data_IF_958060164776
#
_entry.id   IF_958060164776
#
_cell.length_a   1.000
_cell.length_b   1.000
_cell.length_c   1.000
_cell.angle_alpha   90.00
_cell.angle_beta   90.00
_cell.angle_gamma   90.00
#
_symmetry.space_group_name_H-M   'P 1'
#
loop_
_entity.id
_entity.type
_entity.pdbx_description
1 polymer ?
#
# COMPACT_ATOMS: atom_id res chain seq x y z
N UNK A 1 25.48 -21.53 -1.81
CA UNK A 1 24.58 -20.34 -1.97
C UNK A 1 24.69 -19.45 -2.70
N UNK A 2 24.27 -19.14 -3.86
CA UNK A 2 24.98 -18.04 -4.92
C UNK A 2 24.62 -16.57 -3.89
N UNK A 3 25.62 -16.01 -3.99
CA UNK A 3 25.51 -14.60 -3.54
C UNK A 3 24.65 -13.49 -4.39
N UNK A 4 23.91 -12.74 -3.98
CA UNK A 4 23.42 -11.90 -5.12
C UNK A 4 23.77 -11.61 -6.45
N UNK A 5 23.07 -11.44 -7.30
CA UNK A 5 23.52 -11.60 -8.92
C UNK A 5 24.90 -10.21 -8.84
N UNK A 6 25.94 -10.08 -9.36
CA UNK A 6 26.44 -9.01 -9.44
C UNK A 6 26.27 -7.75 -10.19
N UNK A 7 26.31 -6.69 -9.19
CA UNK A 7 25.54 -5.67 -10.23
C UNK A 7 24.19 -5.39 -9.61
N UNK A 8 23.49 -6.51 -8.50
CA UNK A 8 22.26 -5.58 -7.76
C UNK A 8 22.02 -4.74 -6.90
N UNK A 9 20.88 -3.88 -6.93
CA UNK A 9 21.08 -2.65 -6.36
C UNK A 9 21.73 -2.43 -5.00
N UNK A 10 21.04 -3.69 -4.14
CA UNK A 10 21.73 -3.56 -2.86
C UNK A 10 22.44 -4.88 -2.68
N UNK A 11 23.56 -4.75 -3.35
CA UNK A 11 24.24 -6.36 -3.29
C UNK A 11 25.49 -5.54 -1.67
N UNK A 12 25.44 -6.11 -0.71
CA UNK A 12 26.61 -6.38 -0.28
C UNK A 12 25.56 -5.52 1.56
N UNK A 13 24.40 -5.53 0.89
CA UNK A 13 23.91 -4.47 2.25
C UNK A 13 23.17 -6.22 2.94
N UNK A 14 23.46 -5.88 4.32
CA UNK A 14 23.11 -7.14 4.98
C UNK A 14 21.87 -6.56 6.10
N UNK A 15 20.67 -7.23 5.78
CA UNK A 15 19.42 -7.20 7.01
C UNK A 15 19.66 -8.57 7.55
N UNK A 16 18.74 -8.14 9.19
CA UNK A 16 18.48 -8.95 10.07
C UNK A 16 17.03 -8.54 10.20
N UNK A 17 16.28 -9.85 10.13
CA UNK A 17 14.66 -9.57 10.08
C UNK A 17 14.01 -10.39 11.68
N UNK A 18 13.42 -10.10 12.13
CA UNK A 18 13.04 -10.44 13.22
C UNK A 18 11.10 -10.24 13.15
N UNK A 19 10.66 -10.69 12.50
CA UNK A 19 8.89 -10.38 11.68
C UNK A 19 8.42 -10.81 11.66
N UNK A 20 7.26 -10.88 11.63
CA UNK A 20 6.29 -12.18 11.65
C UNK A 20 5.00 -11.72 9.75
N UNK A 21 4.38 -12.16 9.42
CA UNK A 21 3.36 -11.87 8.86
C UNK A 21 3.60 -10.31 7.61
N UNK A 22 2.53 -9.60 7.38
CA UNK A 22 3.09 -8.52 6.69
C UNK A 22 4.53 -7.73 6.53
N UNK A 23 4.44 -7.64 7.68
CA UNK A 23 6.22 -7.01 8.23
C UNK A 23 6.96 -7.47 7.38
N UNK A 24 7.27 -8.74 7.41
CA UNK A 24 8.29 -9.44 6.95
C UNK A 24 8.23 -9.36 5.22
N UNK A 25 7.44 -8.50 4.84
CA UNK A 25 7.42 -8.01 3.52
C UNK A 25 8.77 -6.48 2.95
N UNK A 26 9.18 -6.23 4.54
CA UNK A 26 10.05 -5.21 4.44
C UNK A 26 11.28 -5.75 3.41
N UNK A 27 12.32 -7.11 4.39
CA UNK A 27 12.82 -7.79 4.32
C UNK A 27 12.99 -8.22 2.57
N UNK A 28 11.74 -8.85 2.33
CA UNK A 28 11.26 -9.43 0.83
C UNK A 28 12.09 -7.86 -0.17
N UNK A 29 11.05 -6.97 0.14
CA UNK A 29 11.74 -5.76 -0.90
C UNK A 29 13.23 -5.38 -1.12
N UNK A 30 13.83 -5.62 -0.29
CA UNK A 30 14.95 -5.77 0.28
C UNK A 30 15.97 -6.98 -0.69
N UNK A 31 15.56 -7.97 0.05
CA UNK A 31 15.97 -9.05 -0.74
C UNK A 31 15.75 -9.25 -2.22
N UNK A 32 14.45 -9.04 -2.77
CA UNK A 32 13.96 -8.23 -4.66
C UNK A 32 15.45 -7.64 -5.01
N UNK A 33 16.08 -6.49 -4.52
CA UNK A 33 16.88 -5.50 -4.87
C UNK A 33 18.41 -6.05 -4.57
N UNK A 34 18.60 -7.32 -4.12
CA UNK A 34 19.69 -8.32 -3.78
C UNK A 34 20.38 -7.98 -2.53
N UNK A 35 20.02 -7.51 -1.52
CA UNK A 35 20.20 -7.67 -0.05
C UNK A 35 20.35 -8.88 0.59
N UNK A 36 21.25 -9.65 1.43
CA UNK A 36 21.29 -10.22 2.43
C UNK A 36 20.91 -10.42 3.07
N UNK A 37 19.52 -10.82 3.38
CA UNK A 37 18.23 -11.02 4.51
C UNK A 37 18.47 -12.47 5.21
N UNK A 38 18.72 -12.11 6.37
CA UNK A 38 18.86 -13.33 7.52
C UNK A 38 17.43 -13.04 8.48
N UNK A 39 16.50 -13.88 7.99
CA UNK A 39 15.08 -14.35 9.08
C UNK A 39 15.26 -14.91 10.12
N UNK A 40 15.72 -14.07 11.39
CA UNK A 40 15.69 -14.80 12.71
C UNK A 40 14.09 -15.30 13.14
N UNK A 41 13.94 -16.65 13.20
CA UNK A 41 12.66 -17.45 13.69
C UNK A 41 12.60 -17.66 14.85
N UNK A 42 11.79 -18.12 15.85
CA UNK A 42 11.56 -18.60 17.11
C UNK A 42 11.86 -20.15 16.61
N UNK A 43 11.79 -21.48 17.56
CA UNK A 43 11.93 -23.06 17.39
C UNK A 43 10.47 -22.72 16.96
N UNK A 44 9.36 -22.36 17.06
CA UNK A 44 8.25 -22.61 16.68
C UNK A 44 7.79 -22.30 14.95
N UNK A 45 9.07 -21.31 14.74
CA UNK A 45 8.79 -20.86 13.01
C UNK A 45 7.84 -19.64 13.17
N UNK A 46 7.48 -19.31 11.63
CA UNK A 46 6.49 -18.46 11.04
C UNK A 46 5.53 -19.06 11.23
N UNK A 47 4.04 -18.75 11.75
CA UNK A 47 3.13 -19.44 11.33
C UNK A 47 2.68 -18.86 10.35
N UNK A 48 2.80 -18.14 9.54
CA UNK A 48 2.83 -17.81 7.96
C UNK A 48 2.30 -19.57 7.05
N UNK A 49 4.03 -20.18 7.29
CA UNK A 49 3.73 -21.48 6.50
C UNK A 49 2.80 -21.89 6.94
N UNK A 50 1.72 -22.28 7.75
CA UNK A 50 0.06 -22.27 7.80
C UNK A 50 -0.81 -21.84 7.63
N UNK A 51 -0.98 -20.70 7.28
CA UNK A 51 -1.94 -19.58 7.41
C UNK A 51 -3.06 -19.60 6.49
N UNK A 52 -2.30 -19.59 5.48
CA UNK A 52 -2.91 -19.57 4.01
C UNK A 52 -3.20 -20.56 2.92
N UNK A 53 -4.39 -21.20 2.63
CA UNK A 53 -4.36 -21.70 1.34
C UNK A 53 -4.00 -21.20 0.03
N UNK A 54 -3.34 -22.16 -1.40
CA UNK A 54 -2.90 -23.32 -1.19
C UNK A 54 -1.78 -23.31 -0.14
N UNK A 55 -1.34 -24.66 0.19
CA UNK A 55 -0.06 -25.46 0.92
C UNK A 55 0.21 -26.25 0.19
N UNK A 56 2.10 -25.64 -0.36
CA UNK A 56 2.93 -26.65 -1.00
C UNK A 56 3.95 -27.01 -0.43
N UNK A 57 4.21 -28.16 -0.20
CA UNK A 57 5.61 -28.74 0.82
C UNK A 57 5.98 -28.08 1.62
N UNK A 58 4.35 -28.18 2.53
CA UNK A 58 4.52 -27.66 4.12
C UNK A 58 4.37 -26.02 4.01
N UNK A 59 4.25 -25.52 3.79
CA UNK A 59 4.27 -23.67 3.41
C UNK A 59 3.52 -23.41 2.40
N UNK A 60 2.65 -22.45 3.03
CA UNK A 60 1.52 -21.41 2.57
C UNK A 60 2.40 -20.59 1.18
N UNK A 61 1.69 -20.70 0.08
CA UNK A 61 1.84 -19.48 -1.02
C UNK A 61 1.89 -17.97 -0.43
N UNK A 62 1.98 -17.86 0.56
CA UNK A 62 1.91 -16.85 1.12
C UNK A 62 3.25 -16.60 1.86
N UNK A 63 3.60 -17.39 2.68
CA UNK A 63 5.21 -17.69 3.21
C UNK A 63 6.10 -17.72 1.78
N UNK A 64 6.07 -18.08 0.92
CA UNK A 64 6.48 -18.72 -0.41
C UNK A 64 6.56 -16.72 -0.72
N UNK A 65 6.01 -16.18 -1.12
CA UNK A 65 5.54 -15.12 -1.29
C UNK A 65 6.73 -14.05 -0.50
N UNK A 66 6.38 -13.99 0.80
CA UNK A 66 6.91 -13.18 1.66
C UNK A 66 8.45 -13.06 1.87
N UNK A 67 8.99 -14.37 2.19
CA UNK A 67 10.20 -14.76 2.84
C UNK A 67 10.96 -15.34 1.01
N UNK A 68 10.71 -14.89 -0.27
CA UNK A 68 11.60 -15.15 -1.14
C UNK A 68 12.78 -14.61 -1.03
N UNK A 69 13.58 -15.63 -1.37
CA UNK A 69 15.38 -14.83 -1.44
C UNK A 69 16.29 -13.86 -0.36
N UNK A 70 15.37 -14.54 1.30
CA UNK A 70 15.82 -14.80 2.36
C UNK A 70 16.31 -16.01 2.96
N UNK A 71 17.41 -15.85 3.71
CA UNK A 71 17.75 -17.07 4.66
C UNK A 71 17.14 -17.29 5.72
N UNK A 72 16.73 -18.03 6.38
CA UNK A 72 16.31 -18.55 8.02
C UNK A 72 17.29 -18.87 8.84
N UNK A 73 16.80 -18.26 10.01
CA UNK A 73 17.92 -18.76 10.96
C UNK A 73 17.26 -18.93 12.39
N UNK A 74 16.86 -20.28 12.90
CA UNK A 74 16.39 -20.07 14.47
C UNK A 74 16.82 -19.90 15.62
N UNK A 75 16.32 -19.20 16.56
CA UNK A 75 17.31 -18.67 17.26
C UNK A 75 15.93 -18.29 18.53
N UNK A 76 16.20 -19.30 19.94
CA UNK A 76 15.27 -18.76 20.79
C UNK A 76 15.48 -17.70 21.69
N UNK A 77 14.94 -16.25 21.58
CA UNK A 77 15.80 -15.19 21.97
C UNK A 77 15.17 -15.09 23.29
N UNK A 78 15.02 -16.12 24.10
CA UNK A 78 14.61 -16.19 25.68
C UNK A 78 16.06 -16.47 26.18
N UNK A 79 16.65 -17.13 25.74
CA UNK A 79 18.32 -17.53 26.00
C UNK A 79 18.84 -16.58 25.86
N UNK A 80 20.08 -16.82 26.70
CA UNK A 80 21.32 -15.01 26.44
C UNK A 80 22.27 -15.89 25.24
N UNK A 81 22.62 -17.48 25.45
CA UNK A 81 23.10 -17.41 24.35
C UNK A 81 22.52 -17.52 22.79
N UNK A 82 21.40 -17.42 22.46
CA UNK A 82 20.86 -17.20 21.15
C UNK A 82 20.47 -15.83 20.93
N UNK A 83 20.66 -14.85 22.36
CA UNK A 83 20.83 -13.45 22.21
C UNK A 83 22.62 -13.05 21.85
N UNK A 84 23.05 -13.67 22.44
CA UNK A 84 24.58 -13.39 21.70
C UNK A 84 24.77 -13.63 20.20
N UNK A 85 24.26 -14.40 19.73
CA UNK A 85 24.48 -14.82 18.42
C UNK A 85 23.74 -13.82 17.71
N UNK A 86 22.08 -12.70 18.13
CA UNK A 86 22.18 -12.53 17.71
C UNK A 86 23.08 -10.80 17.69
N UNK A 87 23.69 -10.64 18.87
CA UNK A 87 24.38 -9.36 18.88
C UNK A 87 25.62 -9.60 17.81
N UNK A 88 26.17 -11.13 17.60
CA UNK A 88 27.04 -11.25 16.76
C UNK A 88 26.39 -10.87 15.34
N UNK A 89 25.41 -11.38 15.00
CA UNK A 89 25.04 -10.89 13.59
C UNK A 89 24.93 -9.65 13.34
N UNK A 90 24.76 -8.66 14.40
CA UNK A 90 24.61 -7.37 14.26
C UNK A 90 25.81 -6.35 14.33
N UNK A 91 26.58 -6.81 14.49
CA UNK A 91 28.20 -6.45 14.24
C UNK A 91 28.56 -5.94 12.90
N UNK A 92 28.35 -6.95 12.11
CA UNK A 92 28.27 -6.63 10.75
C UNK A 92 27.18 -6.48 9.44
N UNK A 93 26.09 -6.42 10.63
CA UNK A 93 24.70 -5.71 9.68
C UNK A 93 24.73 -4.49 9.55
N UNK A 94 23.90 -4.34 8.49
CA UNK A 94 23.63 -2.45 7.89
C UNK A 94 22.41 -2.52 8.49
N UNK A 95 20.92 -3.70 8.87
CA UNK A 95 19.78 -3.46 9.14
C UNK A 95 19.22 -4.18 10.41
N UNK A 96 18.60 -3.33 10.86
CA UNK A 96 17.63 -4.64 11.87
C UNK A 96 16.12 -4.22 11.74
N UNK A 97 15.56 -5.09 11.39
CA UNK A 97 14.09 -4.95 11.29
C UNK A 97 13.07 -5.90 12.29
N UNK A 98 12.80 -5.04 13.07
CA UNK A 98 11.52 -5.74 13.92
C UNK A 98 10.30 -5.32 13.46
N UNK A 99 9.28 -6.48 14.12
CA UNK A 99 7.70 -6.07 13.85
C UNK A 99 6.80 -6.62 15.63
N UNK A 100 7.88 -6.68 16.51
CA UNK A 100 7.09 -7.47 18.01
C UNK A 100 6.36 -5.74 18.55
N UNK A 101 5.46 -6.38 19.78
CA UNK A 101 5.16 -5.42 20.21
C UNK A 101 6.00 -4.67 20.74
N UNK A 102 5.85 -2.57 20.72
CA UNK A 102 6.49 -2.00 21.43
C UNK A 102 7.19 -2.19 22.80
N UNK A 103 8.72 -1.87 22.57
CA UNK A 103 9.40 -2.74 23.62
C UNK A 103 9.84 -4.50 23.72
N UNK A 104 9.49 -4.59 22.83
CA UNK A 104 9.49 -6.47 23.35
C UNK A 104 11.41 -6.76 23.24
N UNK A 105 11.87 -6.21 22.12
CA UNK A 105 13.51 -6.52 22.10
C UNK A 105 14.54 -5.78 22.90
N UNK A 106 13.84 -4.60 22.92
CA UNK A 106 14.45 -3.45 24.18
C UNK A 106 14.15 -4.26 25.83
N UNK A 107 13.41 -4.96 26.38
CA UNK A 107 13.04 -5.42 27.33
C UNK A 107 14.41 -7.10 27.31
N UNK A 108 14.67 -7.31 26.26
CA UNK A 108 15.53 -8.50 25.72
C UNK A 108 16.78 -8.07 25.72
N UNK A 109 17.28 -6.97 26.06
CA UNK A 109 18.48 -5.85 25.90
C UNK A 109 18.88 -5.85 24.33
N UNK A 110 18.40 -6.16 23.46
CA UNK A 110 18.39 -6.12 21.79
C UNK A 110 17.29 -4.61 21.19
N UNK A 111 17.53 -4.01 21.78
CA UNK A 111 16.08 -2.49 21.32
C UNK A 111 17.56 -1.42 20.92
N UNK A 112 17.40 -1.13 19.85
CA UNK A 112 17.99 0.22 19.44
C UNK A 112 18.97 0.47 20.00
N UNK A 113 18.93 0.92 21.05
CA UNK A 113 20.32 1.57 22.08
C UNK A 113 21.32 1.00 22.84
N UNK A 114 20.51 -0.60 22.83
CA UNK A 114 21.16 -1.37 22.91
C UNK A 114 22.49 -2.19 21.95
N UNK A 115 21.91 -2.33 20.81
CA UNK A 115 22.47 -2.57 19.44
C UNK A 115 23.29 -1.79 18.69
N UNK A 116 23.12 -0.33 19.19
CA UNK A 116 23.71 0.90 18.52
C UNK A 116 25.16 0.84 19.18
N UNK A 117 25.37 0.64 20.44
CA UNK A 117 26.41 -0.05 21.06
C UNK A 117 27.36 -0.60 20.41
N UNK A 118 27.06 -1.78 20.04
CA UNK A 118 27.49 -2.59 19.67
C UNK A 118 27.84 -2.34 17.77
N UNK A 119 27.13 -2.09 17.04
CA UNK A 119 27.13 -1.43 15.80
C UNK A 119 27.05 0.10 15.43
N UNK A 120 27.35 1.41 15.48
CA UNK A 120 26.63 2.72 15.66
C UNK A 120 26.50 3.28 14.12
N UNK A 121 26.70 2.45 13.31
CA UNK A 121 25.83 2.62 12.06
C UNK A 121 24.81 1.65 11.77
N UNK A 122 24.26 1.39 13.20
CA UNK A 122 23.04 0.09 12.64
C UNK A 122 21.53 0.72 12.07
N UNK A 123 20.86 0.68 10.85
CA UNK A 123 19.82 0.93 11.20
C UNK A 123 18.81 0.37 11.39
N UNK A 124 17.65 0.76 12.69
CA UNK A 124 17.28 -0.11 13.39
C UNK A 124 15.48 0.01 12.55
N UNK A 125 14.59 -0.57 11.94
CA UNK A 125 13.42 -0.10 11.83
C UNK A 125 12.45 -1.31 12.67
N UNK A 126 11.36 -0.40 13.44
CA UNK A 126 10.33 -0.98 13.86
C UNK A 126 9.12 -0.62 12.89
N UNK A 127 8.31 -2.16 12.69
CA UNK A 127 7.16 -1.65 12.24
C UNK A 127 5.55 -2.10 13.23
N UNK A 128 5.14 -1.52 12.96
CA UNK A 128 3.95 -1.35 14.24
C UNK A 128 2.42 -1.36 13.59
N UNK A 129 1.22 -2.11 14.38
CA UNK A 129 0.27 -1.56 13.52
C UNK A 129 -0.29 -0.29 14.04
N UNK A 130 -0.13 0.18 15.20
CA UNK A 130 -0.53 2.20 15.58
C UNK A 130 0.80 2.71 16.16
N UNK A 131 1.91 2.43 15.94
CA UNK A 131 3.18 3.36 15.85
C UNK A 131 3.78 2.71 17.68
N UNK A 132 4.72 3.05 17.94
CA UNK A 132 5.18 2.81 19.00
C UNK A 132 5.06 3.85 20.46
N UNK A 133 4.52 4.65 20.04
CA UNK A 133 4.19 5.97 21.30
C UNK A 133 2.40 6.32 20.71
N UNK A 134 1.96 6.77 21.76
CA UNK A 134 0.38 7.19 21.67
C UNK A 134 -0.58 6.19 22.53
N UNK A 135 -2.06 6.54 22.67
CA UNK A 135 -2.94 6.00 22.91
C UNK A 135 -3.24 4.50 22.55
N UNK A 136 -2.49 4.08 21.47
CA UNK A 136 -2.59 2.97 20.76
C UNK A 136 -1.63 2.24 20.61
N UNK A 137 -0.35 2.40 20.70
CA UNK A 137 0.34 1.61 20.75
C UNK A 137 0.33 0.27 21.54
N UNK A 138 -0.36 -0.11 22.82
CA UNK A 138 -0.51 -0.91 22.76
C UNK A 138 -1.42 -2.06 22.24
N UNK A 139 -2.28 -1.66 21.85
CA UNK A 139 -3.60 -1.85 20.80
C UNK A 139 -2.94 -3.44 20.26
N UNK A 140 -3.55 -4.40 20.47
CA UNK A 140 -3.18 -5.68 19.29
C UNK A 140 -4.34 -5.20 18.27
N UNK A 141 -3.64 -5.94 16.71
CA UNK A 141 -3.72 -5.59 15.81
C UNK A 141 -3.46 -6.32 14.64
N UNK A 142 -4.49 -6.83 13.57
CA UNK A 142 -4.06 -7.30 12.47
C UNK A 142 -4.45 -7.32 11.15
N UNK A 143 -3.50 -7.38 10.14
CA UNK A 143 -4.31 -7.09 8.69
C UNK A 143 -5.45 -5.95 8.05
N UNK A 144 -6.55 -6.26 8.21
CA UNK A 144 -7.35 -4.98 8.16
C UNK A 144 -8.07 -4.16 8.86
N UNK A 145 -7.15 -4.14 10.51
CA UNK A 145 -7.88 -3.26 11.47
C UNK A 145 -6.94 -2.11 10.64
N UNK A 146 -5.66 -1.95 10.34
CA UNK A 146 -5.27 -0.87 9.86
C UNK A 146 -5.85 0.20 8.84
N UNK A 147 -6.57 -0.57 7.68
CA UNK A 147 -7.07 -0.15 6.97
C UNK A 147 -8.50 0.25 7.33
N UNK A 148 -9.31 -0.46 8.19
CA UNK A 148 -10.71 0.23 9.07
C UNK A 148 -10.36 1.42 9.76
N UNK A 149 -9.32 1.07 10.46
CA UNK A 149 -8.66 2.61 11.67
C UNK A 149 -8.14 3.94 10.64
N UNK A 150 -7.80 3.73 9.03
CA UNK A 150 -7.83 4.90 8.60
C UNK A 150 -8.95 5.00 7.51
N UNK A 151 -9.90 4.49 7.72
CA UNK A 151 -11.42 5.12 7.11
C UNK A 151 -11.71 4.06 5.96
N UNK A 152 -10.90 3.20 5.03
CA UNK A 152 -10.18 2.45 3.68
C UNK A 152 -11.57 1.48 3.63
N UNK A 153 -12.33 0.58 4.87
CA UNK A 153 -12.47 0.02 4.66
C UNK A 153 -14.27 0.29 4.90
N UNK A 154 -15.05 0.01 4.14
CA UNK A 154 -16.73 0.42 4.60
C UNK A 154 -17.17 -0.87 4.62
N UNK A 155 -18.62 -1.27 5.75
CA UNK A 155 -18.67 -2.25 5.75
C UNK A 155 -19.81 -2.71 4.97
N UNK A 156 -19.87 -4.12 4.34
CA UNK A 156 -21.06 -4.72 3.56
C UNK A 156 -22.26 -4.95 4.64
N UNK A 157 -23.36 -5.18 4.01
CA UNK A 157 -24.23 -5.56 4.83
C UNK A 157 -25.04 -6.88 4.05
N UNK A 158 -25.16 -8.15 5.01
CA UNK A 158 -25.88 -9.26 4.69
C UNK A 158 -27.45 -8.63 4.24
N UNK A 159 -28.37 -9.38 3.62
CA UNK A 159 -29.69 -9.36 3.43
C UNK A 159 -30.54 -8.78 4.40
N UNK A 160 -30.03 -9.49 5.81
CA UNK A 160 -30.69 -9.45 7.38
C UNK A 160 -30.45 -7.87 7.76
N UNK A 161 -29.28 -7.26 7.12
CA UNK A 161 -28.70 -5.91 7.68
C UNK A 161 -27.41 -6.30 8.29
N UNK A 162 -27.38 -7.84 8.73
CA UNK A 162 -25.87 -7.62 9.47
C UNK A 162 -24.50 -7.15 8.81
N UNK A 163 -23.84 -6.61 9.20
CA UNK A 163 -22.60 -5.81 8.62
C UNK A 163 -21.10 -6.97 8.46
N UNK A 164 -20.49 -6.98 7.49
CA UNK A 164 -19.32 -7.58 7.30
C UNK A 164 -18.67 -6.95 6.72
N UNK A 165 -17.56 -7.56 6.56
CA UNK A 165 -16.02 -7.52 5.95
C UNK A 165 -16.22 -7.53 4.60
N UNK A 166 -16.62 -6.91 3.47
CA UNK A 166 -16.19 -6.91 2.11
C UNK A 166 -14.60 -7.79 1.78
N UNK A 167 -14.77 -7.73 0.75
CA UNK A 167 -13.69 -7.99 -0.39
C UNK A 167 -12.95 -7.02 -0.40
N UNK A 168 -11.44 -6.53 0.13
CA UNK A 168 -10.44 -5.61 0.16
C UNK A 168 -9.43 -5.99 -0.15
N UNK A 169 -8.34 -4.89 -0.38
CA UNK A 169 -7.63 -5.23 -0.58
C UNK A 169 -6.61 -4.50 0.56
N UNK A 170 -5.41 -5.51 1.40
CA UNK A 170 -4.98 -4.68 2.57
C UNK A 170 -4.07 -3.71 2.19
N UNK A 171 -4.21 -2.71 2.32
CA UNK A 171 -3.77 -1.35 2.11
C UNK A 171 -2.44 -1.28 2.94
N UNK A 172 -2.91 -1.63 4.37
CA UNK A 172 -1.84 -1.18 5.11
C UNK A 172 -0.72 -2.35 5.40
N UNK A 173 -0.74 -3.29 5.17
CA UNK A 173 -0.12 -4.58 4.94
C UNK A 173 0.88 -4.42 4.06
N UNK A 174 0.40 -3.56 2.31
CA UNK A 174 1.53 -3.89 1.98
C UNK A 174 2.57 -2.30 1.78
N UNK A 175 1.61 -1.45 1.84
CA UNK A 175 2.06 -0.08 2.12
C UNK A 175 2.78 0.14 3.08
N UNK A 176 2.62 -0.22 4.69
CA UNK A 176 3.75 -0.15 5.87
C UNK A 176 4.80 -0.75 5.47
N UNK A 177 4.93 -2.00 5.09
CA UNK A 177 6.36 -2.46 4.56
C UNK A 177 7.65 -1.40 3.49
N UNK A 178 6.86 -1.27 2.52
CA UNK A 178 7.34 -0.01 1.23
C UNK A 178 7.69 1.36 2.34
N UNK A 179 6.63 1.95 3.11
CA UNK A 179 6.80 2.77 3.75
C UNK A 179 8.54 2.51 4.42
N UNK A 180 8.44 1.52 5.04
CA UNK A 180 9.44 0.72 6.16
C UNK A 180 11.00 0.57 5.28
N UNK A 181 10.70 -0.35 4.07
CA UNK A 181 11.75 -0.18 3.05
C UNK A 181 12.57 1.10 2.68
N UNK A 182 11.80 2.20 2.25
CA UNK A 182 11.55 3.57 2.07
C UNK A 182 13.13 3.90 2.86
N UNK A 183 12.03 4.33 3.96
CA UNK A 183 12.60 4.59 5.26
C UNK A 183 14.18 4.15 5.84
N UNK A 184 14.09 2.69 5.53
CA UNK A 184 15.57 2.13 5.54
C UNK A 184 16.89 2.17 4.51
N UNK A 185 16.72 2.30 3.53
CA UNK A 185 17.09 2.71 2.23
C UNK A 185 17.64 4.41 2.60
N UNK A 186 16.43 4.99 2.75
CA UNK A 186 17.22 6.75 3.33
C UNK A 186 18.18 6.33 4.56
N UNK A 187 18.00 5.57 5.80
CA UNK A 187 18.48 5.58 7.21
C UNK A 187 20.16 4.91 6.63
N UNK A 188 20.46 4.07 5.35
CA UNK A 188 21.31 3.03 5.37
C UNK A 188 22.23 4.08 4.69
N UNK A 189 21.71 4.72 3.53
CA UNK A 189 21.93 6.58 2.88
C UNK A 189 23.32 7.37 4.09
N UNK A 190 22.02 7.67 5.22
CA UNK A 190 23.04 8.48 5.82
C UNK A 190 23.74 8.02 6.46
N UNK A 191 23.72 6.71 7.30
CA UNK A 191 24.55 5.95 8.07
C UNK A 191 25.97 5.64 7.22
N UNK A 192 25.79 5.24 5.90
CA UNK A 192 27.02 5.09 4.90
C UNK A 192 28.02 6.79 4.61
N UNK A 193 27.27 7.87 4.76
CA UNK A 193 27.53 9.20 4.67
C UNK A 193 28.65 9.42 5.96
N UNK A 194 27.72 9.08 7.42
CA UNK A 194 28.00 9.66 8.25
C UNK A 194 28.70 8.79 9.69
N UNK A 195 28.79 7.62 9.46
CA UNK A 195 28.97 6.78 10.15
C UNK A 195 27.83 6.40 11.10
N UNK A 196 26.86 6.92 11.47
CA UNK A 196 25.62 7.13 12.43
C UNK A 196 24.29 6.39 11.56
N UNK A 197 23.81 5.44 12.22
CA UNK A 197 22.69 4.30 11.79
C UNK A 197 21.48 5.14 12.29
N UNK A 198 20.31 5.23 12.53
CA UNK A 198 18.81 5.71 13.39
C UNK A 198 17.74 4.74 13.38
N UNK A 199 17.33 5.62 14.06
CA UNK A 199 15.92 4.28 14.70
C UNK A 199 15.07 5.40 13.70
N UNK A 200 14.14 4.12 13.24
CA UNK A 200 13.11 4.24 12.33
C UNK A 200 11.40 3.73 12.72
N UNK A 201 10.48 4.39 12.98
CA UNK A 201 9.67 3.71 12.94
C UNK A 201 8.43 3.76 11.79
N UNK A 202 7.78 2.99 11.40
CA UNK A 202 6.16 3.02 10.86
C UNK A 202 5.18 2.12 11.44
N UNK A 203 4.09 2.62 11.63
CA UNK A 203 2.94 2.76 11.89
C UNK A 203 2.50 1.63 10.67
N UNK A 204 1.43 0.72 9.98
CA UNK A 204 1.32 0.65 9.36
C UNK A 204 -0.78 1.11 9.04
N UNK A 205 -1.20 1.84 10.25
CA UNK A 205 -2.28 2.55 10.28
C UNK A 205 -1.87 3.70 9.61
N UNK A 206 -1.27 4.16 10.06
CA UNK A 206 -0.74 5.53 9.11
C UNK A 206 -0.16 5.15 7.49
N UNK A 207 0.77 4.34 7.58
CA UNK A 207 1.22 4.14 5.57
C UNK A 207 -0.49 3.85 5.05
N UNK A 208 -1.46 3.46 5.74
CA UNK A 208 -2.89 2.78 4.56
C UNK A 208 -3.34 4.64 4.72
N UNK A 209 -3.72 5.05 5.78
CA UNK A 209 -3.69 7.09 5.41
C UNK A 209 -3.02 7.24 5.21
N UNK A 210 -1.97 7.32 4.40
CA UNK A 210 -1.10 8.17 3.82
C UNK A 210 -1.25 7.93 2.49
N UNK A 211 -1.79 6.53 2.16
CA UNK A 211 -2.54 6.17 0.66
C UNK A 211 -3.43 6.69 0.04
N UNK A 212 -3.89 6.99 0.90
CA UNK A 212 -5.60 7.91 1.25
C UNK A 212 -5.57 9.32 1.02
N UNK A 213 -4.11 9.71 0.90
CA UNK A 213 -4.04 11.07 1.25
C UNK A 213 -4.84 12.06 0.87
N UNK A 214 -5.64 12.19 -0.45
CA UNK A 214 -6.32 13.01 -0.66
C UNK A 214 -7.71 12.79 0.03
N UNK A 215 -8.29 11.71 0.22
CA UNK A 215 -9.19 12.02 1.49
C UNK A 215 -8.81 12.79 3.08
N UNK A 216 -7.54 12.01 3.41
CA UNK A 216 -7.06 12.78 5.15
C UNK A 216 -6.83 14.32 4.75
N UNK A 217 -6.32 14.84 3.59
CA UNK A 217 -5.95 16.23 3.25
C UNK A 217 -7.38 17.12 3.18
N UNK A 218 -8.37 16.46 2.38
CA UNK A 218 -10.35 16.78 2.13
C UNK A 218 -10.52 16.94 3.93
N UNK A 219 -10.25 15.86 4.57
CA UNK A 219 -10.83 16.23 5.82
C UNK A 219 -10.10 17.17 6.55
N UNK A 220 -8.79 17.80 6.58
CA UNK A 220 -8.30 18.36 7.59
C UNK A 220 -8.51 19.87 7.24
N UNK A 221 -9.01 20.19 5.52
CA UNK A 221 -9.06 21.53 4.84
C UNK A 221 -10.52 21.76 5.60
N UNK A 222 -11.28 20.70 5.76
CA UNK A 222 -12.79 21.02 6.79
C UNK A 222 -12.41 21.23 7.92
N UNK A 223 -11.21 20.85 8.42
CA UNK A 223 -11.49 21.70 9.98
C UNK A 223 -10.99 23.39 10.10
N UNK A 224 -10.71 23.92 8.64
CA UNK A 224 -10.75 25.47 8.78
C UNK A 224 -12.30 26.11 8.89
N UNK A 225 -11.86 27.03 9.33
CA UNK A 225 -12.73 28.04 9.32
C UNK A 225 -13.97 28.36 7.95
N UNK A 226 -15.33 28.04 7.76
CA UNK A 226 -15.74 27.84 6.54
C UNK A 226 -15.58 28.94 5.36
N UNK A 227 -15.34 30.11 5.54
CA UNK A 227 -14.47 31.39 4.71
C UNK A 227 -13.25 30.68 3.56
N UNK A 228 -12.95 29.74 4.55
CA UNK A 228 -11.55 29.51 3.68
C UNK A 228 -11.47 28.03 2.75
N UNK A 229 -12.39 27.58 3.14
CA UNK A 229 -12.94 26.36 2.39
C UNK A 229 -13.81 26.28 1.34
N UNK A 230 -12.98 26.39 0.14
CA UNK A 230 -14.74 26.85 -0.89
C UNK A 230 -14.71 25.81 -1.57
N UNK A 231 -15.87 25.53 -2.92
CA UNK A 231 -15.81 24.88 -4.06
C UNK A 231 -14.75 25.86 -5.08
N UNK A 232 -14.30 25.21 -6.06
CA UNK A 232 -13.59 25.51 -7.49
C UNK A 232 -14.47 26.17 -8.24
N UNK A 233 -13.51 27.08 -9.22
CA UNK A 233 -14.51 27.80 -10.57
C UNK A 233 -16.04 27.41 -11.03
N UNK A 234 -15.83 26.49 -11.90
CA UNK A 234 -16.78 25.25 -12.13
C UNK A 234 -17.62 25.03 -11.38
N UNK A 235 -17.95 25.03 -9.70
CA UNK A 235 -18.51 24.67 -9.07
C UNK A 235 -19.30 25.95 -8.58
N UNK A 236 -19.36 27.30 -9.31
CA UNK A 236 -19.33 28.42 -8.25
C UNK A 236 -19.30 28.80 -7.45
N UNK A 237 -17.73 28.43 -7.09
CA UNK A 237 -16.86 28.17 -5.76
C UNK A 237 -18.07 27.40 -4.27
N UNK A 238 -19.19 27.15 -4.50
CA UNK A 238 -19.70 26.40 -3.69
C UNK A 238 -18.89 25.12 -3.07
N UNK A 239 -19.40 25.29 -1.67
CA UNK A 239 -18.74 24.30 -1.04
C UNK A 239 -19.88 23.03 -1.07
N UNK A 240 -18.84 21.81 -0.72
CA UNK A 240 -19.54 20.42 -1.03
C UNK A 240 -19.19 19.84 0.72
N UNK A 241 -19.95 19.28 0.40
CA UNK A 241 -19.72 18.60 1.91
C UNK A 241 -18.72 17.79 1.86
N UNK A 242 -17.96 17.08 3.23
CA UNK A 242 -16.85 16.47 3.25
C UNK A 242 -16.70 14.69 2.32
N UNK A 243 -16.16 14.47 1.54
CA UNK A 243 -16.02 13.17 1.04
C UNK A 243 -16.84 13.11 -0.03
N UNK A 244 -17.71 14.05 -0.58
CA UNK A 244 -18.39 14.26 -1.59
C UNK A 244 -17.36 14.28 -3.11
N UNK A 245 -16.24 14.31 -3.36
CA UNK A 245 -15.28 14.49 -4.39
C UNK A 245 -15.08 12.86 -5.10
N UNK A 246 -16.46 12.10 -4.79
CA UNK A 246 -16.06 10.60 -5.83
C UNK A 246 -16.66 10.79 -6.64
N UNK A 247 -16.11 9.86 -7.79
CA UNK A 247 -16.63 9.56 -8.91
C UNK A 247 -18.10 8.59 -8.96
N UNK A 248 -18.56 8.63 -8.30
CA UNK A 248 -19.79 7.59 -8.42
C UNK A 248 -20.93 8.36 -9.63
N UNK A 249 -21.16 9.47 -9.80
CA UNK A 249 -22.38 10.70 -10.43
C UNK A 249 -21.29 10.48 -11.82
N UNK A 250 -20.06 10.48 -11.89
CA UNK A 250 -19.14 10.49 -12.81
C UNK A 250 -19.76 9.88 -14.35
N UNK A 251 -19.87 10.11 -15.50
CA UNK A 251 -20.39 9.76 -17.15
C UNK A 251 -19.31 9.34 -17.60
N UNK A 252 -18.51 10.57 -18.30
CA UNK A 252 -17.37 10.33 -18.57
C UNK A 252 -15.81 9.83 -17.94
N UNK A 253 -16.08 9.44 -16.59
CA UNK A 253 -15.05 8.78 -15.84
C UNK A 253 -16.15 7.95 -15.26
N UNK A 254 -15.87 6.18 -15.61
CA UNK A 254 -16.99 5.74 -15.16
C UNK A 254 -16.81 4.37 -15.70
N UNK A 255 -17.31 3.35 -14.90
CA UNK A 255 -17.22 1.88 -15.45
C UNK A 255 -18.55 1.74 -16.23
N UNK A 256 -18.65 1.09 -16.96
CA UNK A 256 -19.54 0.49 -18.31
C UNK A 256 -19.45 -0.90 -18.60
N UNK A 257 -20.60 -1.54 -18.80
CA UNK A 257 -20.85 -3.21 -18.86
C UNK A 257 -20.20 -2.86 -20.67
N UNK A 258 -19.46 -4.11 -21.03
CA UNK A 258 -19.54 -4.84 -22.14
C UNK A 258 -19.82 -5.46 -22.75
N UNK A 259 -20.00 -6.12 -23.52
CA UNK A 259 -20.67 -7.56 -24.57
C UNK A 259 -20.40 -8.76 -23.29
N UNK A 260 -18.88 -8.02 -22.68
CA UNK A 260 -18.80 -9.81 -22.26
C UNK A 260 -18.27 -9.64 -20.73
N UNK A 261 -18.06 -8.20 -20.12
CA UNK A 261 -17.66 -8.02 -19.05
C UNK A 261 -18.23 -6.91 -18.60
N UNK A 262 -16.64 -6.03 -18.26
CA UNK A 262 -16.76 -4.52 -17.77
C UNK A 262 -15.75 -3.96 -18.24
N UNK A 263 -15.72 -2.06 -18.58
CA UNK A 263 -14.64 -1.23 -18.88
C UNK A 263 -14.46 -0.39 -18.13
N UNK A 264 -13.74 0.23 -17.92
CA UNK A 264 -13.67 1.78 -17.53
C UNK A 264 -13.26 2.89 -18.32
N UNK A 265 -14.53 3.98 -18.70
CA UNK A 265 -13.82 4.99 -19.82
C UNK A 265 -13.76 6.00 -19.09
N UNK A 266 -12.59 7.08 -19.32
CA UNK A 266 -12.21 8.17 -18.61
C UNK A 266 -11.54 9.01 -19.53
N UNK A 267 -12.63 9.19 -20.19
CA UNK A 267 -12.99 10.21 -21.57
C UNK A 267 -13.18 11.97 -20.58
N UNK A 268 -12.40 12.64 -19.64
CA UNK A 268 -12.79 13.75 -18.93
C UNK A 268 -12.11 15.06 -19.62
N UNK A 269 -11.28 14.53 -20.55
CA UNK A 269 -10.92 15.99 -21.42
C UNK A 269 -11.71 15.71 -22.96
N UNK A 270 -12.02 17.28 -23.22
CA UNK A 270 -12.60 17.17 -24.35
C UNK A 270 -11.68 16.86 -25.70
N UNK A 271 -10.20 16.53 -25.54
CA UNK A 271 -10.34 15.80 -26.82
C UNK A 271 -10.68 14.38 -27.19
N UNK A 272 -10.12 14.19 -25.83
CA UNK A 272 -10.52 12.00 -25.76
C UNK A 272 -12.08 12.18 -26.13
N UNK A 273 -12.69 12.65 -25.48
CA UNK A 273 -14.41 12.77 -25.75
C UNK A 273 -15.14 12.87 -27.01
N UNK A 274 -14.65 13.91 -27.46
CA UNK A 274 -14.25 14.09 -29.08
C UNK A 274 -13.95 12.94 -30.39
N UNK A 275 -12.84 12.33 -29.84
CA UNK A 275 -12.44 11.32 -30.54
C UNK A 275 -13.52 9.86 -30.27
N UNK A 276 -13.81 10.12 -29.10
CA UNK A 276 -14.95 8.54 -28.81
C UNK A 276 -15.91 8.64 -29.57
N UNK A 277 -17.06 10.40 -29.57
CA UNK A 277 -17.84 9.87 -30.26
C UNK A 277 -17.93 10.27 -31.79
N UNK A 278 -16.47 10.55 -32.18
CA UNK A 278 -16.38 10.46 -33.46
C UNK A 278 -15.79 9.22 -34.03
N UNK A 279 -15.45 8.70 -33.37
CA UNK A 279 -15.33 7.08 -33.20
C UNK A 279 -16.47 6.21 -33.40
N UNK A 280 -16.86 6.47 -32.39
CA UNK A 280 -18.66 5.68 -32.95
C UNK A 280 -19.45 6.05 -33.61
N UNK A 281 -19.28 7.41 -34.77
CA UNK A 281 -20.80 8.00 -35.09
C UNK A 281 -21.48 8.29 -34.41
N UNK A 282 -21.13 9.35 -33.73
CA UNK A 282 -21.98 10.07 -32.26
C UNK A 282 -21.24 11.51 -32.11
N UNK A 283 -21.38 12.16 -33.10
CA UNK A 283 -20.59 13.68 -33.13
C UNK A 283 -21.96 14.77 -32.27
N UNK A 284 -23.52 14.26 -32.51
CA UNK A 284 -24.15 14.64 -31.73
C UNK A 284 -24.38 14.55 -30.11
N UNK A 285 -23.54 13.62 -29.62
CA UNK A 285 -23.38 13.70 -28.54
C UNK A 285 -21.91 14.55 -27.79
N UNK A 286 -21.32 15.04 -28.80
CA UNK A 286 -20.11 16.28 -28.42
C UNK A 286 -20.54 17.12 -28.41
N UNK A 287 -21.49 17.58 -29.74
CA UNK A 287 -22.50 18.55 -30.11
C UNK A 287 -23.18 19.31 -29.05
N UNK A 288 -23.73 18.12 -28.41
CA UNK A 288 -25.08 18.49 -27.30
C UNK A 288 -24.36 18.41 -25.77
N UNK A 289 -22.89 17.96 -25.49
CA UNK A 289 -22.58 17.80 -24.45
C UNK A 289 -20.85 18.01 -24.31
N UNK A 290 -20.59 19.12 -25.27
CA UNK A 290 -18.60 19.16 -25.21
C UNK A 290 -17.99 18.94 -24.54
N UNK A 291 -18.39 19.36 -23.52
CA UNK A 291 -17.49 19.23 -21.98
C UNK A 291 -16.26 20.45 -21.76
N UNK A 292 -15.46 20.50 -21.06
CA UNK A 292 -14.58 21.30 -20.78
C UNK A 292 -12.72 21.46 -21.28
N UNK A 293 -11.89 21.66 -21.51
CA UNK A 293 -10.68 21.19 -22.00
C UNK A 293 -10.11 20.56 -20.79
N UNK A 294 -10.22 20.45 -19.65
CA UNK A 294 -10.09 19.76 -18.57
C UNK A 294 -11.08 19.24 -17.57
N UNK A 295 -10.85 18.14 -17.10
CA UNK A 295 -11.27 17.01 -16.40
C UNK A 295 -12.55 17.43 -16.17
N UNK A 296 -13.67 17.36 -17.28
CA UNK A 296 -14.87 17.34 -16.94
C UNK A 296 -15.79 15.94 -17.56
N UNK A 297 -16.30 15.25 -15.76
CA UNK A 297 -16.65 13.81 -15.71
C UNK A 297 -18.25 13.80 -16.16
N UNK A 298 -18.94 14.94 -16.89
CA UNK A 298 -19.98 15.05 -17.34
C UNK A 298 -21.19 14.86 -16.01
N UNK A 299 -20.73 15.27 -14.44
CA UNK A 299 -21.28 14.52 -13.61
C UNK A 299 -22.99 14.76 -13.36
N UNK A 300 -23.74 13.74 -13.09
CA UNK A 300 -25.19 13.54 -12.75
C UNK A 300 -26.01 13.52 -14.34
N UNK A 301 -25.26 13.25 -15.33
CA UNK A 301 -25.99 13.33 -16.41
C UNK A 301 -26.25 11.87 -16.96
N UNK A 302 -27.47 11.52 -16.22
CA UNK A 302 -28.05 10.22 -16.27
C UNK A 302 -28.45 10.05 -17.93
N UNK A 303 -28.77 10.87 -18.55
CA UNK A 303 -29.06 10.69 -19.97
C UNK A 303 -27.97 10.28 -21.00
N UNK A 304 -27.15 10.96 -21.12
CA UNK A 304 -25.49 10.40 -21.51
C UNK A 304 -25.24 9.07 -20.72
N UNK A 305 -25.08 8.62 -19.59
CA UNK A 305 -24.91 7.59 -18.65
C UNK A 305 -25.55 6.68 -19.55
N UNK A 306 -26.96 6.95 -19.38
CA UNK A 306 -27.88 5.51 -20.42
C UNK A 306 -27.16 4.92 -21.73
N UNK A 307 -27.29 6.76 -22.21
CA UNK A 307 -26.47 6.24 -23.97
C UNK A 307 -25.09 5.39 -24.26
N UNK A 308 -23.95 5.80 -23.47
CA UNK A 308 -22.42 5.62 -23.46
C UNK A 308 -23.25 3.57 -22.67
N UNK A 309 -23.94 3.57 -22.02
CA UNK A 309 -24.11 2.23 -21.38
C UNK A 309 -24.80 0.97 -22.38
N UNK A 310 -25.11 1.65 -23.87
CA UNK A 310 -25.66 0.80 -24.33
C UNK A 310 -24.57 1.16 -25.65
N UNK A 311 -23.72 2.34 -25.78
CA UNK A 311 -22.78 2.29 -26.53
C UNK A 311 -21.66 1.03 -26.25
N UNK A 312 -21.51 0.85 -24.74
CA UNK A 312 -20.34 -0.06 -24.89
C UNK A 312 -20.45 -1.36 -24.58
N UNK A 313 -21.92 -1.96 -24.58
CA UNK A 313 -22.45 -3.17 -25.03
C UNK A 313 -22.29 -3.65 -26.26
N UNK A 314 -21.52 -3.03 -27.52
CA UNK A 314 -22.05 -3.40 -28.80
C UNK A 314 -20.55 -4.09 -28.98
N UNK A 315 -19.32 -3.59 -28.09
CA UNK A 315 -18.32 -4.75 -28.26
C UNK A 315 -17.69 -5.86 -27.01
N UNK A 316 -16.85 -6.45 -27.52
CA UNK A 316 -16.27 -7.09 -25.84
C UNK A 316 -15.04 -5.95 -25.35
N UNK A 317 -14.81 -6.33 -24.35
CA UNK A 317 -13.54 -5.76 -23.97
C UNK A 317 -12.60 -5.36 -23.90
N UNK A 318 -12.36 -6.47 -24.90
CA UNK A 318 -10.56 -6.92 -25.91
C UNK A 318 -10.70 -5.71 -27.32
N UNK A 319 -11.88 -5.97 -27.65
CA UNK A 319 -12.85 -5.33 -28.97
C UNK A 319 -12.59 -3.34 -28.19
N UNK A 320 -12.71 -3.45 -27.48
CA UNK A 320 -12.73 -1.68 -26.94
C UNK A 320 -11.50 -1.07 -26.45
N UNK A 321 -10.84 -2.21 -26.01
CA UNK A 321 -9.18 -1.90 -25.44
C UNK A 321 -8.03 -1.95 -26.90
N UNK A 322 -8.68 -2.36 -27.95
CA UNK A 322 -8.12 -2.46 -29.16
C UNK A 322 -8.26 -0.87 -29.81
N UNK A 323 -9.76 -1.14 -29.74
CA UNK A 323 -10.51 0.16 -30.65
C UNK A 323 -10.18 1.31 -29.84
N UNK A 324 -9.99 1.55 -28.55
CA UNK A 324 -9.43 3.10 -27.89
C UNK A 324 -8.44 3.39 -28.10
N UNK A 325 -6.84 2.09 -28.49
CA UNK A 325 -5.70 2.49 -29.29
C UNK A 325 -5.85 3.07 -30.67
N UNK A 326 -6.68 2.82 -31.44
CA UNK A 326 -6.54 3.23 -32.76
C UNK A 326 -7.55 4.86 -32.84
N UNK A 327 -7.97 4.89 -31.66
CA UNK A 327 -9.03 6.24 -32.01
C UNK A 327 -8.65 7.26 -30.98
N UNK A 328 -7.27 7.08 -30.45
CA UNK A 328 -6.83 8.06 -29.30
C UNK A 328 -7.66 8.29 -28.43
N UNK A 329 -7.98 7.28 -27.53
CA UNK A 329 -9.24 8.01 -26.51
C UNK A 329 -9.03 7.06 -25.25
N UNK A 330 -9.54 7.43 -24.23
CA UNK A 330 -8.94 6.32 -22.86
C UNK A 330 -10.45 5.96 -22.48
#
# INVERSE_FOLDING_TARGET
MESAAPGAPLAGLRVIEFSLLGPGAVGLHLADLGADVIKVESPQGDYIRQMTWPIIEDSSLLHWHIHRGKRSLTLDLKTEEAKDVFRDLVRDADVVIEAMRPGALAKRGLGFEDLKEINPRIVFCTISGYGMTGPYADLPSHGIAYDTWAGLVKPGYTEDGLPFIPEHPSVGIHAGPLFAAFGVLAGVTRARETGQGCFLEVAQSDASAAMDWLRSETFKAYERPESEVTGNKADNYERRAPGTAGMTTGVRYQIYESSDSHILFMASEQEFWKNFCAGVDRMDLFDKWPGSKFGDHAKDNMELRKILAEIFKTKTTAEWVIWSGEHNTT
#
